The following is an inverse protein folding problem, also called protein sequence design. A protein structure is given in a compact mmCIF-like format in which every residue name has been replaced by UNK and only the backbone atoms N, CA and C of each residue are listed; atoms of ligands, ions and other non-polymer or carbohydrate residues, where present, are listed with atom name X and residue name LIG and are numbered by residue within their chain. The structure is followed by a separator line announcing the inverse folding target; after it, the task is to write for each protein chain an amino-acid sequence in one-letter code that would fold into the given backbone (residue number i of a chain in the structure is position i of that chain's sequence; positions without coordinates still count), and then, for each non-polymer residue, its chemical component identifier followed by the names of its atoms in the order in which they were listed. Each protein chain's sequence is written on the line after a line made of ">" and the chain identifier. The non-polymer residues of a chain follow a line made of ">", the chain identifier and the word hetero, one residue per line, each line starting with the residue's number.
data_IF_284091002920
#
_entry.id   IF_284091002920
#
_cell.length_a   1.000
_cell.length_b   1.000
_cell.length_c   1.000
_cell.angle_alpha   90.00
_cell.angle_beta   90.00
_cell.angle_gamma   90.00
#
_symmetry.space_group_name_H-M   'P 1'
#
loop_
_entity.id
_entity.type
_entity.pdbx_description
1 polymer ?
#
# COMPACT_ATOMS: atom_id res chain seq x y z
N UNK A 1 -1.47 -17.22 -36.26
CA UNK A 1 -2.51 -17.06 -35.57
C UNK A 1 -2.61 -18.56 -34.19
N UNK A 2 -2.64 -18.31 -33.22
CA UNK A 2 -2.43 -19.34 -32.32
C UNK A 2 -3.53 -19.97 -31.68
N UNK A 3 -4.34 -21.16 -31.92
CA UNK A 3 -5.75 -21.38 -31.59
C UNK A 3 -5.26 -22.39 -30.46
N UNK A 4 -6.34 -21.79 -29.12
CA UNK A 4 -6.41 -22.85 -27.85
C UNK A 4 -7.33 -23.76 -28.08
N UNK A 5 -7.41 -24.94 -27.70
CA UNK A 5 -8.30 -26.17 -27.52
C UNK A 5 -8.97 -25.93 -26.07
N UNK A 6 -10.10 -26.05 -25.96
CA UNK A 6 -10.45 -26.12 -24.56
C UNK A 6 -11.84 -26.97 -24.44
N UNK A 7 -11.50 -27.70 -23.60
CA UNK A 7 -12.36 -29.01 -23.14
C UNK A 7 -12.89 -28.16 -22.47
N UNK A 8 -15.12 -28.46 -22.69
CA UNK A 8 -16.15 -27.99 -21.86
C UNK A 8 -16.90 -28.89 -22.04
N UNK A 9 -17.68 -28.71 -20.58
CA UNK A 9 -19.03 -29.65 -20.62
C UNK A 9 -19.66 -29.79 -21.54
N UNK A 10 -20.34 -31.41 -22.21
CA UNK A 10 -21.54 -31.21 -22.75
C UNK A 10 -22.88 -30.28 -22.64
N UNK A 11 -22.89 -29.73 -21.64
CA UNK A 11 -24.08 -29.13 -20.45
C UNK A 11 -23.81 -27.41 -21.46
N UNK A 12 -22.25 -27.00 -21.18
CA UNK A 12 -21.68 -25.51 -21.23
C UNK A 12 -22.00 -25.24 -22.98
N UNK A 13 -21.45 -26.09 -23.13
CA UNK A 13 -21.24 -26.34 -25.05
C UNK A 13 -22.69 -25.76 -25.50
N UNK A 14 -23.32 -27.19 -25.16
CA UNK A 14 -25.10 -26.67 -25.72
C UNK A 14 -25.04 -25.31 -25.45
N UNK A 15 -25.40 -24.96 -24.01
CA UNK A 15 -25.78 -23.24 -23.91
C UNK A 15 -25.01 -22.04 -24.38
N UNK A 16 -23.60 -22.53 -24.73
CA UNK A 16 -22.90 -21.76 -25.59
C UNK A 16 -23.03 -21.63 -27.13
N UNK A 17 -23.67 -22.97 -27.86
CA UNK A 17 -23.87 -22.94 -29.67
C UNK A 17 -24.75 -22.18 -29.72
N UNK A 18 -25.85 -21.21 -29.18
CA UNK A 18 -26.05 -20.20 -30.15
C UNK A 18 -25.63 -18.97 -30.14
N UNK A 19 -24.61 -18.95 -29.60
CA UNK A 19 -23.44 -17.72 -29.50
C UNK A 19 -22.31 -17.69 -30.32
N UNK A 20 -22.14 -18.96 -31.02
CA UNK A 20 -21.05 -19.08 -31.32
C UNK A 20 -20.09 -17.70 -32.19
N UNK A 21 -21.10 -16.60 -32.89
CA UNK A 21 -20.47 -15.88 -32.99
C UNK A 21 -19.78 -14.42 -32.10
N UNK A 22 -20.38 -14.95 -31.12
CA UNK A 22 -19.91 -13.93 -29.98
C UNK A 22 -18.93 -14.31 -28.78
N UNK A 23 -18.62 -15.70 -29.01
CA UNK A 23 -18.02 -16.94 -28.42
C UNK A 23 -16.59 -16.13 -28.04
N UNK A 24 -16.04 -15.58 -28.87
CA UNK A 24 -14.41 -14.88 -28.20
C UNK A 24 -14.57 -13.63 -27.22
N UNK A 25 -15.74 -12.57 -28.56
CA UNK A 25 -16.11 -11.70 -26.81
C UNK A 25 -16.92 -12.06 -25.26
N UNK A 26 -17.52 -13.28 -25.51
CA UNK A 26 -17.94 -13.39 -24.27
C UNK A 26 -16.53 -14.56 -23.28
N UNK A 27 -15.39 -14.53 -23.84
CA UNK A 27 -14.86 -15.40 -23.19
C UNK A 27 -13.62 -14.36 -22.67
N UNK A 28 -13.31 -13.24 -23.49
CA UNK A 28 -12.71 -12.19 -23.08
C UNK A 28 -13.10 -11.39 -21.83
N UNK A 29 -15.08 -11.12 -21.75
CA UNK A 29 -15.46 -10.53 -20.87
C UNK A 29 -14.99 -11.71 -19.27
N UNK A 30 -15.51 -12.88 -19.53
CA UNK A 30 -15.27 -13.76 -18.68
C UNK A 30 -13.78 -13.74 -17.90
N UNK A 31 -12.83 -13.58 -19.30
CA UNK A 31 -11.23 -13.89 -18.19
C UNK A 31 -11.14 -12.46 -17.42
N UNK A 32 -11.93 -11.07 -17.92
CA UNK A 32 -11.41 -9.81 -17.21
C UNK A 32 -12.34 -10.17 -15.91
N UNK A 33 -13.27 -10.43 -15.83
CA UNK A 33 -14.02 -10.65 -14.46
C UNK A 33 -12.79 -11.35 -13.29
N UNK A 34 -12.29 -12.70 -13.98
CA UNK A 34 -11.51 -13.51 -13.21
C UNK A 34 -10.17 -12.70 -13.00
N UNK A 35 -9.81 -12.17 -13.65
CA UNK A 35 -8.59 -11.04 -13.46
C UNK A 35 -9.22 -10.13 -12.62
N UNK A 36 -9.64 -9.38 -12.56
CA UNK A 36 -10.09 -8.17 -12.09
C UNK A 36 -10.28 -9.24 -10.28
N UNK A 37 -11.04 -10.11 -10.33
CA UNK A 37 -11.48 -11.15 -9.06
C UNK A 37 -10.29 -11.32 -8.22
N UNK A 38 -9.06 -11.51 -8.72
CA UNK A 38 -8.29 -12.42 -8.56
C UNK A 38 -7.59 -11.29 -8.04
N UNK A 39 -7.24 -10.30 -8.67
CA UNK A 39 -6.39 -9.14 -8.34
C UNK A 39 -7.12 -8.35 -7.02
N UNK A 40 -8.44 -8.57 -7.16
CA UNK A 40 -8.93 -8.09 -5.50
C UNK A 40 -8.67 -8.67 -4.40
N UNK A 41 -8.73 -9.83 -4.26
CA UNK A 41 -8.60 -10.77 -3.70
C UNK A 41 -6.91 -10.68 -3.12
N UNK A 42 -5.77 -10.21 -4.28
CA UNK A 42 -4.80 -10.52 -3.83
C UNK A 42 -4.23 -9.36 -3.05
N UNK A 43 -5.04 -8.17 -3.71
CA UNK A 43 -4.98 -6.71 -3.04
C UNK A 43 -5.04 -6.86 -1.29
N UNK A 44 -6.37 -7.54 -1.36
CA UNK A 44 -6.74 -7.71 0.29
C UNK A 44 -6.10 -8.25 1.57
N UNK A 45 -5.60 -9.76 0.47
CA UNK A 45 -4.42 -10.25 0.73
C UNK A 45 -3.17 -9.45 1.57
N UNK A 46 -2.68 -8.83 0.39
CA UNK A 46 -1.61 -8.14 0.83
C UNK A 46 -2.18 -6.60 1.88
N UNK A 47 -2.79 -6.02 2.15
CA UNK A 47 -3.36 -5.09 3.13
C UNK A 47 -3.57 -5.98 4.14
N UNK A 48 -4.16 -7.02 4.42
CA UNK A 48 -4.16 -7.70 5.38
C UNK A 48 -3.07 -8.05 6.13
N UNK A 49 -1.76 -8.36 5.69
CA UNK A 49 -0.52 -8.70 5.86
C UNK A 49 0.09 -7.34 6.07
N UNK A 50 0.13 -6.41 5.33
CA UNK A 50 0.43 -4.58 5.36
C UNK A 50 -0.08 -4.51 6.99
N UNK A 51 -0.98 -4.70 7.51
CA UNK A 51 -1.43 -4.19 8.40
C UNK A 51 -0.71 -5.18 9.91
N UNK A 52 -1.16 -6.41 9.73
CA UNK A 52 -0.15 -7.66 10.43
C UNK A 52 1.06 -7.13 10.72
N UNK A 53 1.74 -6.41 9.74
CA UNK A 53 3.44 -5.70 9.84
C UNK A 53 3.19 -4.48 10.70
N UNK A 54 2.58 -3.98 10.25
CA UNK A 54 2.41 -2.29 10.58
C UNK A 54 2.19 -2.84 12.55
N UNK A 55 0.94 -3.62 13.26
CA UNK A 55 0.24 -3.89 14.47
C UNK A 55 1.92 -4.51 14.97
N UNK A 56 2.74 -5.45 14.27
CA UNK A 56 3.44 -5.77 15.41
C UNK A 56 5.00 -4.56 15.35
N UNK A 57 5.15 -3.76 14.24
CA UNK A 57 6.08 -3.08 14.52
C UNK A 57 5.75 -1.92 15.10
N UNK A 58 4.31 -1.30 15.71
CA UNK A 58 3.63 -0.42 16.68
C UNK A 58 4.16 -1.19 18.09
N UNK A 59 4.42 -2.49 17.75
CA UNK A 59 4.25 -2.79 19.49
C UNK A 59 5.48 -3.33 19.82
N UNK A 60 6.38 -3.23 19.09
CA UNK A 60 7.93 -3.42 19.25
C UNK A 60 8.43 -1.95 19.96
N UNK A 61 8.28 -1.21 19.17
CA UNK A 61 8.35 0.35 18.94
C UNK A 61 8.41 0.71 20.63
N UNK A 62 6.72 0.38 20.91
CA UNK A 62 6.24 0.81 22.41
C UNK A 62 6.54 0.03 23.38
N UNK A 63 7.43 -1.12 22.96
CA UNK A 63 8.04 -2.00 24.25
C UNK A 63 9.45 -1.43 24.15
N UNK A 64 9.87 -0.79 22.73
CA UNK A 64 11.29 -0.31 23.25
C UNK A 64 11.12 0.89 23.64
N UNK A 65 10.16 1.52 24.45
CA UNK A 65 9.72 2.80 24.79
C UNK A 65 9.74 3.98 23.80
N UNK A 66 9.65 3.53 22.60
CA UNK A 66 9.01 4.81 21.79
C UNK A 66 7.65 5.46 22.46
N UNK A 67 7.27 6.24 22.77
CA UNK A 67 5.65 7.02 23.06
C UNK A 67 5.76 7.53 21.56
N UNK A 68 4.64 6.33 20.97
CA UNK A 68 4.57 7.36 20.10
C UNK A 68 2.98 7.92 19.94
N UNK A 69 2.92 9.03 19.30
CA UNK A 69 1.60 9.82 19.53
C UNK A 69 0.36 8.77 19.50
N UNK A 70 -1.22 8.80 20.31
CA UNK A 70 -2.21 7.76 20.22
C UNK A 70 -2.15 7.69 18.66
N UNK A 71 -3.07 6.97 18.16
CA UNK A 71 -3.82 6.43 16.65
C UNK A 71 -5.19 6.95 16.68
N UNK A 72 -5.89 7.46 17.60
CA UNK A 72 -6.43 8.44 17.87
C UNK A 72 -6.08 9.93 17.56
N UNK A 73 -5.40 10.31 18.12
CA UNK A 73 -4.50 11.62 17.89
C UNK A 73 -4.06 12.15 16.72
N UNK A 74 -3.52 11.23 15.57
CA UNK A 74 -2.74 11.23 14.81
C UNK A 74 -3.89 11.18 13.73
N UNK A 75 -5.31 10.15 13.75
CA UNK A 75 -5.90 10.01 12.80
C UNK A 75 -6.95 11.45 13.35
N UNK A 76 -7.47 12.29 14.00
CA UNK A 76 -7.97 13.38 14.20
C UNK A 76 -7.09 15.01 13.52
N UNK A 77 -5.47 14.51 13.42
CA UNK A 77 -4.79 15.43 13.26
C UNK A 77 -4.66 15.13 11.55
N UNK A 78 -4.85 14.32 11.00
CA UNK A 78 -4.99 13.87 9.67
C UNK A 78 -6.40 14.29 9.04
N UNK A 79 -7.24 13.85 9.60
CA UNK A 79 -8.19 14.29 9.04
C UNK A 79 -8.87 15.98 9.17
N UNK A 80 -8.16 16.99 9.99
CA UNK A 80 -7.91 18.12 10.50
C UNK A 80 -7.46 18.72 8.55
N UNK A 81 -8.10 18.40 7.94
CA UNK A 81 -7.18 19.05 6.50
C UNK A 81 -7.48 20.54 5.78
N UNK A 82 -7.45 21.33 6.84
CA UNK A 82 -7.03 22.38 6.57
C UNK A 82 -6.32 23.13 7.72
N UNK A 83 -5.39 23.52 6.35
CA UNK A 83 -4.27 24.66 6.03
C UNK A 83 -4.06 25.43 7.56
N UNK A 84 -4.12 25.13 9.07
CA UNK A 84 -3.51 26.24 9.64
C UNK A 84 -2.49 26.90 9.25
N UNK A 85 -2.51 28.08 8.33
CA UNK A 85 -0.88 28.68 7.75
C UNK A 85 0.12 28.76 8.81
N UNK A 86 1.12 27.35 9.04
CA UNK A 86 2.11 27.05 9.96
C UNK A 86 2.92 28.62 9.96
N UNK A 87 2.23 29.53 10.77
CA UNK A 87 3.63 30.42 11.03
C UNK A 87 4.74 29.97 11.63
N UNK A 88 6.09 30.11 10.85
CA UNK A 88 7.13 29.54 11.58
C UNK A 88 7.81 30.70 12.86
N UNK A 89 7.87 29.98 13.87
CA UNK A 89 7.82 30.97 15.32
C UNK A 89 9.48 31.29 15.31
N UNK A 90 9.98 32.65 15.19
CA UNK A 90 11.40 32.88 15.11
C UNK A 90 12.21 31.90 16.35
N UNK A 91 12.55 30.32 16.30
CA UNK A 91 13.45 30.00 17.37
C UNK A 91 14.57 30.94 17.32
N UNK A 92 15.09 31.17 18.33
CA UNK A 92 16.29 31.99 18.95
C UNK A 92 17.13 30.49 18.93
N UNK A 93 18.29 30.74 18.00
CA UNK A 93 19.32 29.43 17.89
C UNK A 93 19.69 28.94 16.68
N UNK A 94 20.64 27.60 16.92
CA UNK A 94 21.33 27.29 15.26
C UNK A 94 20.06 26.69 14.84
N UNK A 95 19.40 26.42 13.76
CA UNK A 95 18.58 25.24 13.39
C UNK A 95 18.63 23.81 13.14
N UNK A 96 18.19 22.68 14.01
CA UNK A 96 18.74 21.63 14.08
C UNK A 96 19.33 20.50 12.99
N UNK A 97 19.65 21.77 11.72
CA UNK A 97 20.58 20.67 10.38
C UNK A 97 21.75 21.46 10.79
N UNK A 98 21.95 22.46 11.20
CA UNK A 98 23.30 22.56 11.28
C UNK A 98 23.74 22.14 12.39
N UNK A 99 22.83 22.17 13.70
CA UNK A 99 23.59 21.61 15.11
C UNK A 99 24.47 20.16 14.56
N UNK A 100 23.13 19.39 13.43
CA UNK A 100 23.41 17.78 13.12
C UNK A 100 24.98 18.13 12.18
N UNK A 101 25.21 18.93 11.33
CA UNK A 101 26.12 18.93 10.72
C UNK A 101 27.60 19.64 11.77
N UNK A 102 27.51 20.18 12.57
CA UNK A 102 28.41 20.52 13.59
C UNK A 102 28.61 19.51 14.37
N UNK A 103 27.63 18.49 14.94
CA UNK A 103 27.69 17.45 15.97
C UNK A 103 28.40 16.14 15.03
N UNK A 104 28.72 15.95 13.35
CA UNK A 104 29.27 15.34 12.82
C UNK A 104 30.60 15.42 12.21
N UNK A 105 30.77 17.03 12.48
CA UNK A 105 32.32 17.19 11.99
C UNK A 105 33.22 17.58 13.17
N UNK A 106 32.35 17.81 14.53
CA UNK A 106 33.00 17.73 15.24
C UNK A 106 33.26 16.14 16.19
N UNK A 107 32.23 15.33 15.59
CA UNK A 107 32.43 13.70 15.83
C UNK A 107 33.78 12.78 14.61
N UNK A 108 34.75 13.77 14.63
CA UNK A 108 36.14 13.63 13.36
C UNK A 108 36.16 12.31 13.48
N UNK A 109 35.65 11.54 12.16
CA UNK A 109 35.81 10.69 12.56
C UNK A 109 37.24 10.25 12.12
N UNK A 110 37.77 9.36 13.17
CA UNK A 110 39.17 8.75 13.13
C UNK A 110 39.57 8.14 12.36
N UNK A 111 39.63 7.94 11.16
CA UNK A 111 40.12 7.24 10.07
C UNK A 111 41.80 7.51 9.69
N UNK A 112 42.44 6.80 10.86
CA UNK A 112 43.72 6.35 10.55
C UNK A 112 43.79 4.88 11.41
#
# INVERSE_FOLDING_TARGET
>A
METIQIEVSSNLARRLQPYQNKLPRLLEWGLRVVEKETKARSDADLELEMMAVQERTITTLREAGAIGADPEIISQYLAAGDTRAWQPIAAGGKPASEMIVEERDSRGWIGR
#
